data_IF_686530617707
#
_entry.id   IF_686530617707
#
_cell.length_a   1.000
_cell.length_b   1.000
_cell.length_c   1.000
_cell.angle_alpha   90.00
_cell.angle_beta   90.00
_cell.angle_gamma   90.00
#
_symmetry.space_group_name_H-M   'P 1'
#
loop_
_entity.id
_entity.type
_entity.pdbx_description
1 polymer ?
#
# COMPACT_ATOMS: atom_id res chain seq x y z
N UNK A 1 8.18 -18.13 9.27
CA UNK A 1 7.10 -17.77 8.57
C UNK A 1 6.48 -16.41 8.85
N UNK A 2 6.14 -16.14 7.32
CA UNK A 2 5.92 -14.73 7.24
C UNK A 2 4.21 -14.67 7.82
N UNK A 3 4.94 -13.59 8.24
CA UNK A 3 3.38 -12.71 8.50
C UNK A 3 2.06 -12.48 7.94
N UNK A 4 1.17 -13.17 8.87
CA UNK A 4 -0.36 -13.60 8.08
C UNK A 4 -1.11 -11.68 7.36
N UNK A 5 -0.49 -11.07 6.21
CA UNK A 5 -1.35 -10.12 5.88
C UNK A 5 -2.31 -9.78 5.77
N UNK A 6 -3.14 -10.85 5.40
CA UNK A 6 -4.57 -10.94 5.33
C UNK A 6 -5.83 -10.52 6.13
N UNK A 7 -5.03 -10.68 8.14
CA UNK A 7 -5.80 -10.84 8.84
C UNK A 7 -5.56 -8.78 9.23
N UNK A 8 -4.70 -8.20 8.79
CA UNK A 8 -4.37 -6.92 9.07
C UNK A 8 -5.54 -5.61 8.85
N UNK A 9 -5.77 -4.95 9.97
CA UNK A 9 -6.80 -3.91 9.63
C UNK A 9 -6.06 -2.79 9.60
N UNK A 10 -4.99 -2.27 10.25
CA UNK A 10 -4.44 -1.22 9.93
C UNK A 10 -2.63 -1.28 9.81
N UNK A 11 -2.62 -0.73 8.41
CA UNK A 11 -0.86 -0.99 8.16
C UNK A 11 -0.43 0.60 7.98
N UNK A 12 0.74 1.12 8.90
CA UNK A 12 1.27 2.39 8.68
C UNK A 12 2.69 2.55 7.21
N UNK A 13 2.35 3.41 6.49
CA UNK A 13 2.91 3.00 5.23
C UNK A 13 4.32 4.51 5.83
N UNK A 14 4.98 3.96 4.98
CA UNK A 14 6.57 5.08 5.49
C UNK A 14 7.04 5.36 4.52
N UNK A 15 7.37 6.40 3.67
CA UNK A 15 7.66 6.89 2.61
C UNK A 15 9.67 7.00 2.51
N UNK A 16 10.66 6.28 2.38
CA UNK A 16 11.81 5.84 2.30
C UNK A 16 12.20 7.66 1.94
N UNK A 17 11.65 8.37 1.12
CA UNK A 17 12.07 9.89 0.89
C UNK A 17 11.94 10.77 1.49
N UNK A 18 11.45 10.51 2.53
CA UNK A 18 11.28 10.95 3.64
C UNK A 18 11.53 10.88 5.24
N UNK A 19 12.32 11.80 5.92
CA UNK A 19 12.77 11.62 7.07
C UNK A 19 11.55 10.99 8.48
N UNK A 20 11.89 10.13 9.39
CA UNK A 20 11.49 10.06 9.99
C UNK A 20 11.74 10.71 11.26
N UNK A 21 11.70 11.51 12.40
CA UNK A 21 12.30 12.04 13.73
C UNK A 21 12.41 11.49 14.13
N UNK A 22 13.38 12.18 15.48
CA UNK A 22 14.41 10.87 16.32
C UNK A 22 12.85 9.98 17.19
N UNK A 23 13.24 9.03 17.68
CA UNK A 23 12.07 8.64 18.10
C UNK A 23 10.97 8.11 17.32
N UNK A 24 10.45 8.36 16.54
CA UNK A 24 9.10 8.32 15.91
C UNK A 24 9.39 6.60 15.69
N UNK A 25 10.41 5.99 15.20
CA UNK A 25 10.18 4.36 14.91
C UNK A 25 9.46 3.59 15.74
N UNK A 26 9.96 3.59 17.20
CA UNK A 26 9.94 3.33 18.38
C UNK A 26 8.34 3.39 18.51
N UNK A 27 7.54 4.73 18.52
CA UNK A 27 6.57 5.42 18.96
C UNK A 27 5.18 5.02 17.56
N UNK A 28 5.79 4.36 16.66
CA UNK A 28 5.18 4.18 15.23
C UNK A 28 4.50 2.65 15.53
N UNK A 29 5.90 1.85 15.68
CA UNK A 29 6.23 0.58 16.37
C UNK A 29 5.11 0.05 17.13
N UNK A 30 5.01 0.79 18.75
CA UNK A 30 3.87 1.08 19.65
C UNK A 30 2.43 1.56 19.38
N UNK A 31 2.26 2.18 18.30
CA UNK A 31 0.94 2.27 17.99
C UNK A 31 -0.42 1.50 17.72
N UNK A 32 0.01 0.00 17.67
CA UNK A 32 -1.19 -0.95 17.75
C UNK A 32 -0.72 -1.09 16.47
N UNK A 33 -0.46 -0.05 15.13
CA UNK A 33 -0.36 -0.60 13.87
C UNK A 33 -0.03 -2.60 14.07
N UNK A 34 -0.90 -3.08 12.89
CA UNK A 34 -0.49 -4.47 12.78
C UNK A 34 1.05 -4.72 11.42
N UNK A 35 1.40 -4.09 10.87
CA UNK A 35 2.16 -3.98 10.13
C UNK A 35 3.05 -2.38 9.31
N UNK A 36 4.62 -2.45 8.91
CA UNK A 36 4.74 -1.46 8.87
C UNK A 36 4.95 -1.60 6.98
N UNK A 37 4.51 -0.36 6.54
CA UNK A 37 4.78 -0.56 4.47
C UNK A 37 5.91 0.19 4.01
N UNK A 38 6.92 0.36 3.56
CA UNK A 38 7.84 0.98 3.31
C UNK A 38 7.72 0.85 1.77
N UNK A 39 7.50 2.36 1.29
CA UNK A 39 6.79 2.86 0.12
C UNK A 39 6.69 4.52 -0.29
N UNK A 40 7.24 4.57 -1.47
CA UNK A 40 7.18 5.66 -1.97
C UNK A 40 6.54 5.78 -3.29
N UNK A 41 6.51 7.05 -4.37
CA UNK A 41 6.50 6.82 -5.68
C UNK A 41 7.64 7.24 -6.28
N UNK A 42 8.41 8.72 -5.75
CA UNK A 42 9.52 9.43 -6.14
C UNK A 42 10.63 9.22 -5.24
N UNK A 43 11.81 9.78 -5.86
CA UNK A 43 13.25 9.67 -5.35
C UNK A 43 13.32 7.91 -4.40
N UNK A 44 12.86 6.83 -4.47
CA UNK A 44 13.28 6.22 -3.73
C UNK A 44 14.09 5.34 -4.23
N UNK A 45 15.31 4.96 -3.70
CA UNK A 45 16.48 4.22 -3.82
C UNK A 45 16.69 3.05 -2.72
N UNK A 46 17.75 1.97 -3.28
CA UNK A 46 18.04 1.27 -2.43
C UNK A 46 18.49 1.25 -1.08
N UNK A 47 19.18 2.69 -1.57
CA UNK A 47 20.21 3.46 -0.04
C UNK A 47 18.47 3.93 1.50
N UNK A 48 17.93 4.57 0.64
CA UNK A 48 17.09 5.75 1.69
C UNK A 48 16.36 4.47 2.19
N UNK A 49 15.67 3.30 1.11
CA UNK A 49 15.18 2.39 1.57
C UNK A 49 15.48 1.42 2.94
N UNK A 50 16.97 1.12 2.28
CA UNK A 50 17.63 0.22 3.63
C UNK A 50 18.21 1.29 4.93
N UNK A 51 18.15 2.41 4.62
CA UNK A 51 18.36 3.34 6.00
C UNK A 51 16.75 3.76 7.22
N UNK A 52 15.56 3.33 6.03
CA UNK A 52 14.76 3.06 6.68
C UNK A 52 14.51 1.75 7.42
N UNK A 53 14.19 0.46 6.68
CA UNK A 53 14.61 -0.97 7.03
C UNK A 53 15.51 -0.57 8.34
N UNK A 54 16.92 0.03 8.50
CA UNK A 54 17.55 -0.28 9.83
C UNK A 54 16.67 0.82 10.96
N UNK A 55 16.39 1.60 10.56
CA UNK A 55 15.52 2.15 11.59
C UNK A 55 14.11 1.54 12.11
N UNK A 56 13.64 1.08 11.49
CA UNK A 56 12.12 0.08 11.92
C UNK A 56 12.46 -1.40 12.40
N UNK A 57 13.48 -2.16 11.64
CA UNK A 57 13.38 -3.55 11.95
C UNK A 57 13.81 -4.02 13.29
N UNK A 58 14.24 -3.21 14.26
CA UNK A 58 14.72 -3.08 15.14
C UNK A 58 13.49 -3.27 16.70
N UNK A 59 12.39 -3.06 15.99
CA UNK A 59 11.10 -2.96 17.25
C UNK A 59 9.97 -4.43 16.44
N UNK A 60 10.67 -5.59 15.40
CA UNK A 60 9.50 -6.69 14.98
C UNK A 60 8.29 -6.63 14.91
N UNK A 61 7.87 -5.66 14.76
CA UNK A 61 6.70 -5.55 13.84
C UNK A 61 6.60 -6.17 11.99
N UNK A 62 5.64 -6.59 11.96
CA UNK A 62 5.74 -7.11 10.23
C UNK A 62 6.56 -5.84 9.27
N UNK A 63 7.23 -6.46 8.36
CA UNK A 63 7.83 -5.27 7.56
C UNK A 63 7.01 -5.70 5.76
N UNK A 64 6.69 -4.98 5.30
CA UNK A 64 6.34 -4.94 4.00
C UNK A 64 6.92 -3.78 2.69
N UNK A 65 7.51 -3.91 2.32
CA UNK A 65 8.30 -3.53 1.27
C UNK A 65 6.98 -3.32 -0.59
N UNK A 66 6.41 -2.38 -0.73
CA UNK A 66 5.94 -1.99 -1.97
C UNK A 66 7.06 -1.52 -2.71
N UNK A 67 7.50 -1.89 -3.68
CA UNK A 67 8.72 -1.15 -4.54
C UNK A 67 8.22 -0.34 -5.85
N UNK A 68 8.53 1.10 -5.64
CA UNK A 68 8.88 2.10 -6.46
C UNK A 68 9.13 1.66 -8.22
N UNK A 69 10.15 0.85 -7.96
CA UNK A 69 11.14 0.59 -9.46
C UNK A 69 11.21 -1.16 -9.06
N UNK A 70 11.64 -1.54 -10.08
CA UNK A 70 12.39 -2.81 -10.18
C UNK A 70 14.16 -3.02 -9.15
N UNK A 71 14.50 -1.99 -9.21
CA UNK A 71 15.70 -1.77 -8.20
C UNK A 71 15.26 -1.75 -6.78
N UNK A 72 14.27 -1.60 -6.76
CA UNK A 72 13.83 -1.24 -5.00
C UNK A 72 13.60 -2.64 -4.85
N UNK A 73 12.95 -3.88 -5.71
CA UNK A 73 12.02 -4.75 -5.09
C UNK A 73 13.17 -6.09 -4.93
N UNK A 74 13.74 -5.87 -3.34
CA UNK A 74 14.73 -6.28 -2.75
C UNK A 74 14.44 -7.17 -1.73
N UNK A 75 15.55 -8.51 -1.98
CA UNK A 75 14.73 -9.70 -0.38
C UNK A 75 16.30 -9.45 0.07
N UNK A 76 15.50 -8.86 1.61
CA UNK A 76 15.78 -8.97 2.77
C UNK A 76 15.83 -9.85 3.77
N UNK A 77 16.08 -10.70 4.75
CA UNK A 77 15.94 -11.07 6.14
C UNK A 77 14.83 -10.24 7.16
N UNK A 78 14.83 -9.01 6.98
CA UNK A 78 13.95 -8.29 7.66
C UNK A 78 12.91 -8.05 7.28
N UNK A 79 12.39 -8.47 6.18
CA UNK A 79 11.07 -8.19 5.51
C UNK A 79 10.47 -9.21 5.08
N UNK A 80 8.90 -9.10 5.67
CA UNK A 80 8.09 -10.40 5.90
C UNK A 80 7.55 -10.54 4.10
N UNK A 81 6.96 -9.81 3.40
CA UNK A 81 6.38 -9.65 2.25
C UNK A 81 6.80 -8.12 1.37
N UNK A 82 7.05 -8.72 -0.16
CA UNK A 82 7.39 -8.20 -1.11
C UNK A 82 5.96 -7.63 -1.74
N UNK A 83 5.30 -6.68 -1.58
CA UNK A 83 3.48 -6.20 -2.60
C UNK A 83 4.10 -5.36 -3.58
N UNK A 84 3.61 -6.59 -4.65
CA UNK A 84 4.13 -6.00 -6.15
C UNK A 84 3.07 -5.27 -6.54
N UNK A 85 3.02 -4.24 -7.07
CA UNK A 85 2.16 -3.34 -7.47
C UNK A 85 1.71 -3.32 -9.26
N UNK A 86 0.56 -4.00 -9.45
CA UNK A 86 0.46 -3.73 -10.88
C UNK A 86 -0.83 -2.67 -11.03
N UNK A 87 -0.61 -1.64 -11.31
CA UNK A 87 -1.58 -0.44 -11.63
C UNK A 87 -2.96 -0.71 -13.17
N UNK A 88 -3.89 -1.24 -12.40
CA UNK A 88 -4.86 -2.16 -13.72
C UNK A 88 -5.38 -1.20 -14.41
N UNK A 89 -5.87 0.33 -14.02
CA UNK A 89 -6.41 1.32 -15.03
C UNK A 89 -5.16 2.14 -15.41
N UNK A 90 -3.99 2.03 -15.35
CA UNK A 90 -3.19 2.57 -15.89
C UNK A 90 -3.30 2.83 -17.52
N UNK A 91 -3.12 3.57 -18.31
CA UNK A 91 -3.14 3.52 -19.62
C UNK A 91 -1.89 3.15 -20.88
N UNK A 92 -1.06 2.80 -19.64
CA UNK A 92 0.38 2.16 -20.52
C UNK A 92 0.75 0.92 -19.55
N UNK A 93 0.95 -0.20 -20.70
CA UNK A 93 1.26 -1.59 -19.90
C UNK A 93 2.70 -1.48 -19.33
N UNK A 94 3.40 -0.42 -18.98
CA UNK A 94 4.61 -0.45 -18.45
C UNK A 94 4.36 -1.05 -16.94
N UNK A 95 2.94 -0.35 -16.64
CA UNK A 95 2.73 -0.36 -15.46
C UNK A 95 1.74 -1.52 -15.00
N UNK A 96 1.38 -2.23 -15.76
CA UNK A 96 0.70 -3.27 -15.92
C UNK A 96 1.14 -4.65 -15.77
N UNK A 97 2.20 -4.76 -16.71
CA UNK A 97 3.24 -5.76 -16.32
C UNK A 97 4.40 -5.42 -16.76
N UNK A 98 4.88 -4.64 -17.63
CA UNK A 98 6.36 -4.24 -18.18
C UNK A 98 7.15 -4.34 -16.93
N UNK A 99 6.81 -3.41 -15.79
CA UNK A 99 7.89 -3.21 -14.71
C UNK A 99 8.53 -4.51 -14.04
N UNK A 100 7.18 -5.35 -13.95
CA UNK A 100 7.15 -7.05 -13.69
C UNK A 100 8.50 -7.56 -14.25
N UNK A 101 7.91 -7.55 -15.60
CA UNK A 101 8.87 -7.73 -16.97
C UNK A 101 10.68 -7.89 -16.64
N UNK A 102 10.48 -6.51 -17.07
CA UNK A 102 12.15 -5.74 -16.03
C UNK A 102 12.61 -6.20 -15.62
N UNK A 103 11.84 -5.95 -14.12
CA UNK A 103 12.02 -6.77 -12.84
C UNK A 103 12.84 -8.55 -12.79
N UNK A 104 11.57 -9.19 -13.22
CA UNK A 104 12.03 -10.76 -13.44
C UNK A 104 13.11 -11.01 -14.52
N UNK A 105 13.53 -10.10 -15.70
CA UNK A 105 14.47 -10.48 -16.45
C UNK A 105 16.15 -10.60 -15.77
N UNK A 106 16.19 -9.40 -14.26
CA UNK A 106 17.15 -9.08 -14.36
C UNK A 106 17.36 -9.22 -12.80
N UNK A 107 16.52 -10.21 -12.24
CA UNK A 107 16.74 -10.70 -10.81
C UNK A 107 17.44 -12.24 -11.16
N UNK A 108 18.16 -12.34 -10.28
CA UNK A 108 19.05 -13.69 -10.52
C UNK A 108 18.38 -14.64 -9.26
N UNK A 109 17.65 -14.32 -8.70
CA UNK A 109 16.46 -15.39 -7.74
C UNK A 109 15.57 -14.54 -7.38
N UNK A 110 14.12 -15.38 -7.05
CA UNK A 110 13.10 -14.97 -6.36
C UNK A 110 12.81 -15.86 -5.42
N UNK A 111 12.61 -15.23 -4.76
CA UNK A 111 11.32 -16.09 -3.23
C UNK A 111 10.22 -15.87 -2.88
N UNK A 112 9.81 -16.36 -4.19
CA UNK A 112 8.27 -16.28 -4.11
C UNK A 112 6.93 -16.40 -3.41
N UNK A 113 7.88 -16.93 -2.38
CA UNK A 113 6.96 -17.07 -1.14
C UNK A 113 6.63 -15.54 -0.46
N UNK A 114 7.52 -14.66 -0.41
CA UNK A 114 7.58 -13.43 0.03
C UNK A 114 7.01 -12.59 -0.69
N UNK A 115 6.81 -12.59 -2.04
CA UNK A 115 5.83 -11.88 -3.14
C UNK A 115 4.32 -11.98 -3.34
N UNK A 116 4.07 -10.77 -2.90
CA UNK A 116 2.28 -10.74 -3.34
C UNK A 116 2.21 -9.48 -4.35
N UNK A 117 1.39 -10.11 -4.98
CA UNK A 117 0.92 -9.22 -6.14
C UNK A 117 -0.10 -8.15 -5.94
N UNK A 118 0.10 -7.07 -5.63
CA UNK A 118 -1.66 -6.00 -5.67
C UNK A 118 -1.93 -5.48 -7.09
N UNK A 119 -3.34 -5.79 -7.13
CA UNK A 119 -3.96 -4.64 -8.24
C UNK A 119 -4.51 -3.90 -7.92
N UNK A 120 -3.78 -2.68 -8.01
CA UNK A 120 -3.22 -1.18 -7.60
C UNK A 120 -4.27 -0.38 -8.75
N UNK A 121 -5.58 0.39 -8.43
CA UNK A 121 -6.82 1.30 -8.89
C UNK A 121 -6.15 2.50 -8.01
N UNK A 122 -5.38 2.91 -9.16
CA UNK A 122 -4.88 5.09 -8.57
C UNK A 122 -6.45 5.71 -9.14
N UNK A 123 -6.99 6.62 -8.23
CA UNK A 123 -7.82 7.26 -8.57
C UNK A 123 -8.16 8.73 -7.90
N UNK A 124 -6.27 9.15 -7.48
CA UNK A 124 -6.35 10.83 -7.52
C UNK A 124 -5.06 11.02 -8.60
N UNK A 125 -5.49 12.00 -9.69
CA UNK A 125 -4.91 12.01 -10.48
C UNK A 125 -4.34 13.36 -10.62
N UNK A 126 -4.00 13.93 -9.34
CA UNK A 126 -3.17 14.84 -8.48
C UNK A 126 -2.00 14.31 -7.70
N UNK A 127 -2.09 12.94 -7.27
CA UNK A 127 -1.04 12.38 -6.71
C UNK A 127 0.16 11.71 -7.34
N UNK A 128 1.17 11.58 -6.85
CA UNK A 128 2.53 11.31 -7.53
C UNK A 128 2.26 10.17 -8.69
N UNK A 129 2.05 8.98 -8.14
CA UNK A 129 1.22 7.64 -8.41
C UNK A 129 0.64 8.13 -9.37
N UNK A 130 -0.44 8.75 -9.46
CA UNK A 130 -1.30 9.00 -10.74
C UNK A 130 -1.18 9.88 -12.06
N UNK A 131 0.02 10.93 -11.80
CA UNK A 131 0.97 11.45 -13.15
C UNK A 131 1.86 10.46 -13.70
N UNK A 132 2.63 9.58 -12.38
CA UNK A 132 3.95 8.64 -12.98
C UNK A 132 3.15 7.70 -14.39
N UNK A 133 2.05 7.12 -13.78
CA UNK A 133 1.24 6.31 -14.15
C UNK A 133 0.19 6.00 -15.77
N UNK A 134 -0.35 7.63 -15.39
CA UNK A 134 -1.03 8.13 -16.65
C UNK A 134 -2.61 7.23 -16.35
N UNK A 135 -2.74 7.09 -15.01
CA UNK A 135 -4.07 6.19 -14.29
C UNK A 135 -5.37 6.83 -15.08
N UNK A 136 -6.14 5.98 -15.47
CA UNK A 136 -7.65 7.39 -15.56
C UNK A 136 -8.13 7.07 -13.87
N UNK A 137 -8.37 8.15 -13.74
CA UNK A 137 -8.37 7.99 -12.34
C UNK A 137 -10.31 8.84 -12.23
N UNK A 138 -10.76 9.29 -13.25
CA UNK A 138 -12.02 9.49 -13.68
C UNK A 138 -12.80 8.35 -13.60
N UNK A 139 -13.08 7.22 -12.81
CA UNK A 139 -14.13 6.02 -12.86
C UNK A 139 -15.08 6.52 -12.06
N UNK A 140 -15.91 5.54 -12.45
CA UNK A 140 -17.45 5.51 -11.84
C UNK A 140 -17.34 4.08 -10.83
N UNK A 141 -18.43 4.35 -10.02
CA UNK A 141 -18.48 3.05 -8.96
C UNK A 141 -18.79 2.03 -9.47
N UNK A 142 -19.22 1.84 -10.71
CA UNK A 142 -19.65 0.83 -11.99
C UNK A 142 -18.07 0.24 -12.41
N UNK A 143 -17.35 1.45 -12.71
CA UNK A 143 -16.13 1.28 -13.47
C UNK A 143 -15.08 0.33 -12.83
N UNK A 144 -14.92 0.64 -10.90
CA UNK A 144 -13.79 0.25 -10.03
C UNK A 144 -14.62 -1.28 -9.84
N UNK A 145 -15.67 -1.23 -10.08
CA UNK A 145 -16.02 -2.68 -9.15
C UNK A 145 -15.68 -3.57 -10.71
N UNK A 146 -16.15 -3.32 -12.20
CA UNK A 146 -15.51 -3.92 -13.25
C UNK A 146 -13.82 -3.96 -13.30
N UNK A 147 -13.27 -3.23 -12.82
CA UNK A 147 -11.61 -3.50 -12.76
C UNK A 147 -11.42 -4.59 -11.42
N UNK A 148 -11.88 -4.36 -10.35
CA UNK A 148 -11.67 -4.91 -9.24
C UNK A 148 -12.04 -6.91 -9.11
N UNK A 149 -13.66 -6.70 -10.20
CA UNK A 149 -14.03 -8.34 -10.83
C UNK A 149 -12.93 -8.55 -12.02
N UNK A 150 -11.96 -7.91 -12.68
CA UNK A 150 -10.94 -8.55 -13.56
C UNK A 150 -9.77 -8.60 -12.27
N UNK A 151 -9.22 -8.24 -11.63
CA UNK A 151 -8.29 -7.67 -11.16
C UNK A 151 -8.55 -9.38 -9.99
N UNK A 152 -9.55 -9.42 -9.02
CA UNK A 152 -9.65 -10.36 -8.36
C UNK A 152 -10.37 -11.79 -9.22
N UNK A 153 -11.47 -11.56 -9.91
CA UNK A 153 -11.57 -13.07 -10.66
C UNK A 153 -11.33 -13.79 -11.72
N UNK A 154 -10.93 -12.42 -12.57
CA UNK A 154 -10.06 -13.00 -13.87
C UNK A 154 -8.08 -13.22 -13.55
N UNK A 155 -7.83 -12.00 -13.31
CA UNK A 155 -6.34 -12.09 -12.58
C UNK A 155 -6.25 -13.27 -11.15
N UNK A 156 -6.93 -13.17 -10.14
CA UNK A 156 -6.69 -13.61 -9.16
C UNK A 156 -5.59 -12.95 -8.22
N UNK A 157 -5.67 -11.68 -8.09
CA UNK A 157 -5.07 -11.09 -7.58
C UNK A 157 -4.86 -11.12 -6.07
N UNK A 158 -4.30 -11.26 -4.92
CA UNK A 158 -4.70 -11.75 -3.74
C UNK A 158 -5.00 -10.50 -3.04
N UNK A 159 -4.79 -8.91 -3.40
CA UNK A 159 -4.95 -7.98 -3.22
C UNK A 159 -5.72 -6.53 -4.07
N UNK A 160 -6.84 -6.43 -3.48
CA UNK A 160 -6.52 -5.26 -4.46
C UNK A 160 -6.60 -4.05 -3.34
N UNK A 161 -6.21 -3.10 -4.17
CA UNK A 161 -5.84 -1.42 -3.49
C UNK A 161 -6.39 -0.20 -4.70
N UNK A 162 -7.32 0.05 -3.41
CA UNK A 162 -7.74 1.44 -3.91
C UNK A 162 -6.80 2.90 -3.09
N UNK A 163 -6.30 3.50 -4.16
CA UNK A 163 -5.54 4.11 -3.91
C UNK A 163 -5.71 5.92 -4.48
N UNK A 164 -6.10 6.64 -3.22
CA UNK A 164 -6.24 7.79 -3.44
C UNK A 164 -5.06 9.16 -2.99
N UNK A 165 -4.03 8.85 -2.46
CA UNK A 165 -2.96 9.09 -1.89
C UNK A 165 -2.80 10.60 -1.91
N UNK A 166 -2.88 11.25 -1.23
CA UNK A 166 -2.64 12.71 -0.54
C UNK A 166 -4.33 13.28 0.00
N UNK A 167 -5.32 12.44 -0.76
CA UNK A 167 -6.61 12.89 -0.39
C UNK A 167 -7.15 11.67 -0.11
N UNK A 168 -8.70 12.44 0.70
CA UNK A 168 -9.76 11.02 1.31
C UNK A 168 -10.14 10.63 0.40
N UNK A 169 -10.74 9.69 0.22
CA UNK A 169 -11.36 9.14 -1.00
C UNK A 169 -12.78 9.30 -0.87
N UNK A 170 -13.86 8.98 -2.09
CA UNK A 170 -15.29 8.65 -1.96
C UNK A 170 -15.65 7.36 -1.17
N UNK A 171 -16.11 7.63 0.03
CA UNK A 171 -16.59 5.77 0.12
C UNK A 171 -17.70 4.84 -0.81
N UNK A 172 -18.46 5.70 -1.42
CA UNK A 172 -19.03 5.17 -2.52
C UNK A 172 -18.68 4.21 -3.24
N UNK A 173 -17.27 4.71 -3.65
CA UNK A 173 -16.16 4.09 -4.71
C UNK A 173 -15.77 3.39 -4.14
N UNK A 174 -14.98 3.36 -2.48
CA UNK A 174 -14.46 2.02 -2.08
C UNK A 174 -15.79 1.42 -1.61
N UNK A 175 -17.07 0.91 -1.43
CA UNK A 175 -18.16 0.70 -1.18
C UNK A 175 -18.24 -0.22 -2.20
N UNK A 176 -18.38 0.33 -3.90
CA UNK A 176 -18.25 -0.50 -5.00
C UNK A 176 -17.64 -1.23 -5.09
N UNK A 177 -15.99 -1.36 -4.61
CA UNK A 177 -14.91 -1.92 -4.66
C UNK A 177 -15.19 -3.08 -4.12
N UNK A 178 -15.83 -2.66 -2.21
CA UNK A 178 -16.12 -3.77 -1.17
C UNK A 178 -16.81 -4.49 -1.95
N UNK A 179 -18.24 -4.58 -2.73
CA UNK A 179 -19.31 -5.08 -2.99
C UNK A 179 -19.04 -6.18 -4.34
N UNK A 180 -17.98 -5.86 -4.88
CA UNK A 180 -17.22 -6.53 -5.90
C UNK A 180 -16.18 -7.46 -5.56
N UNK A 181 -15.36 -7.60 -4.68
CA UNK A 181 -14.59 -8.17 -4.10
C UNK A 181 -14.99 -9.48 -3.56
N UNK A 182 -14.82 -10.73 -4.27
CA UNK A 182 -14.96 -12.28 -3.91
C UNK A 182 -13.94 -13.13 -2.91
N UNK A 183 -12.73 -13.21 -3.17
CA UNK A 183 -11.57 -13.54 -3.17
C UNK A 183 -10.34 -12.79 -2.63
N UNK A 184 -9.96 -11.44 -3.11
CA UNK A 184 -8.91 -10.64 -2.65
C UNK A 184 -9.15 -10.03 -1.20
N UNK A 185 -8.07 -10.00 -0.69
CA UNK A 185 -8.11 -8.53 0.17
C UNK A 185 -8.09 -7.43 -0.14
N UNK A 186 -9.14 -6.38 0.47
CA UNK A 186 -9.79 -5.24 -0.36
C UNK A 186 -8.65 -3.85 0.83
N UNK A 187 -7.37 -3.85 0.32
CA UNK A 187 -6.71 -2.41 0.57
C UNK A 187 -7.59 -1.36 0.00
N UNK A 188 -7.28 0.03 1.51
CA UNK A 188 -7.78 1.11 0.75
C UNK A 188 -6.48 1.94 1.65
N UNK A 189 -6.03 2.97 0.47
CA UNK A 189 -4.93 4.01 1.03
C UNK A 189 -5.33 5.46 0.34
N UNK A 190 -5.49 6.37 1.29
CA UNK A 190 -5.86 7.69 0.98
C UNK A 190 -6.37 8.81 2.04
N UNK A 191 -5.51 9.76 1.85
CA UNK A 191 -5.94 11.04 2.90
C UNK A 191 -6.73 10.34 4.41
N UNK A 192 -6.24 9.62 4.93
CA UNK A 192 -6.97 9.10 6.64
C UNK A 192 -6.10 10.01 7.43
N UNK A 193 -6.58 11.19 7.94
CA UNK A 193 -6.62 12.18 9.02
C UNK A 193 -7.27 11.94 10.37
N UNK A 194 -7.93 10.93 10.47
CA UNK A 194 -8.69 11.33 12.08
C UNK A 194 -9.11 9.61 11.69
N UNK A 195 -9.43 9.47 13.24
CA UNK A 195 -10.27 8.40 13.95
C UNK A 195 -11.61 8.19 13.38
N UNK A 196 -12.82 8.82 12.56
CA UNK A 196 -13.39 9.20 12.09
C UNK A 196 -13.61 8.57 10.70
N UNK A 197 -12.43 9.23 10.19
CA UNK A 197 -12.34 8.73 8.53
C UNK A 197 -11.66 7.37 8.24
N UNK A 198 -10.86 6.88 9.15
CA UNK A 198 -10.41 5.54 9.50
C UNK A 198 -11.44 4.66 9.85
N UNK A 199 -12.54 4.98 10.90
CA UNK A 199 -13.39 4.06 11.31
C UNK A 199 -14.40 3.78 10.12
N UNK A 200 -14.69 5.19 9.42
CA UNK A 200 -15.27 5.27 7.86
C UNK A 200 -14.95 4.17 6.94
N UNK A 201 -13.67 3.82 6.38
CA UNK A 201 -13.34 3.46 5.56
C UNK A 201 -12.66 1.57 6.32
N UNK A 202 -12.30 1.68 7.17
CA UNK A 202 -12.64 0.10 7.95
C UNK A 202 -13.68 -0.60 7.92
N UNK A 203 -14.48 0.21 8.03
CA UNK A 203 -15.74 -0.63 7.81
C UNK A 203 -16.45 -1.03 6.37
N UNK A 204 -15.21 -0.23 5.50
CA UNK A 204 -15.95 -1.06 4.02
C UNK A 204 -14.57 -1.74 3.47
N UNK A 205 -13.44 -1.46 3.89
CA UNK A 205 -12.09 -2.04 3.54
C UNK A 205 -11.29 -2.65 4.76
N UNK A 206 -10.97 -3.84 4.20
CA UNK A 206 -10.29 -4.95 5.00
C UNK A 206 -9.15 -4.55 5.74
N UNK A 207 -8.24 -3.83 4.95
CA UNK A 207 -6.87 -3.26 5.30
C UNK A 207 -7.31 -1.36 5.23
N UNK A 208 -6.52 -0.59 6.13
CA UNK A 208 -6.76 0.65 5.90
C UNK A 208 -5.38 1.03 5.82
N UNK A 209 -4.67 1.98 5.07
CA UNK A 209 -3.32 2.52 4.80
C UNK A 209 -3.02 3.49 5.28
N UNK A 210 -1.98 3.96 6.18
CA UNK A 210 -2.30 5.25 7.03
C UNK A 210 -0.57 5.77 6.84
N UNK A 211 -0.49 6.74 5.85
CA UNK A 211 1.12 7.02 5.63
C UNK A 211 0.93 8.73 5.91
N UNK A 212 0.52 9.82 5.47
CA UNK A 212 1.00 11.36 5.60
C UNK A 212 0.60 11.87 6.59
N UNK A 213 -0.45 11.10 7.51
CA UNK A 213 -0.91 11.98 8.78
C UNK A 213 0.25 11.66 9.79
N UNK A 214 1.05 10.37 9.70
CA UNK A 214 2.31 10.08 10.21
C UNK A 214 3.41 11.39 10.40
N UNK A 215 3.32 11.84 9.39
CA UNK A 215 4.30 12.72 9.21
C UNK A 215 4.02 14.48 9.52
N UNK A 216 2.44 14.76 9.05
CA UNK A 216 1.73 15.96 8.92
C UNK A 216 1.33 16.08 10.35
N UNK A 217 0.40 15.37 10.61
CA UNK A 217 -0.42 15.54 12.14
C UNK A 217 0.47 14.68 13.37
N UNK A 218 1.39 13.42 13.05
CA UNK A 218 2.16 12.64 14.04
C UNK A 218 1.35 11.65 15.30
N UNK A 219 2.33 11.17 16.13
CA UNK A 219 1.85 9.83 16.52
C UNK A 219 0.22 9.82 16.84
N UNK A 220 -0.11 10.72 17.70
CA UNK A 220 -1.43 10.37 18.00
C UNK A 220 -2.29 10.44 17.48
N UNK A 221 -2.59 10.93 16.18
CA UNK A 221 -3.43 10.90 15.12
C UNK A 221 -3.26 8.99 14.70
N UNK A 222 -2.14 8.57 14.56
CA UNK A 222 -1.96 7.40 13.89
C UNK A 222 -2.49 6.11 15.09
N UNK A 223 -2.56 6.48 16.18
CA UNK A 223 -2.84 6.03 17.40
C UNK A 223 -4.39 6.06 17.29
N UNK A 224 -4.96 7.49 17.20
CA UNK A 224 -6.33 7.06 16.97
C UNK A 224 -6.61 6.27 15.81
N UNK A 225 -5.86 6.41 14.73
CA UNK A 225 -6.94 5.53 13.43
C UNK A 225 -6.87 4.47 13.76
N UNK A 226 -5.52 3.92 14.52
CA UNK A 226 -5.46 2.39 14.87
C UNK A 226 -6.36 1.64 15.60
N UNK A 227 -6.71 2.84 16.60
CA UNK A 227 -7.65 2.72 17.84
C UNK A 227 -9.15 2.65 17.23
N UNK A 228 -9.37 3.02 16.20
CA UNK A 228 -10.69 2.92 15.12
C UNK A 228 -10.94 1.97 14.24
N UNK A 229 -10.08 1.12 13.85
CA UNK A 229 -10.56 -0.12 12.98
C UNK A 229 -10.33 -1.22 14.00
N UNK A 230 -9.71 -1.63 15.21
CA UNK A 230 -9.10 -2.66 15.83
C UNK A 230 -10.80 -2.47 16.98
#
# INVERSE_FOLDING_TARGET
>A
MHANWKTWAHVTKLDPDKRLPPGAAEEIATSGTDALMLSGTLNVTQENLNELLDQVSPYGLPLVVEPASPDCAIFDGRIDHLFVPSVVNANDVRWIVGKHYTWLRHANSIDWDMVVPEAYIVLNPNSAVGRVTGADCALSCRDVAAFVEVADRYFRFPIVYIEYSGRYGDPSIVQAASDAVEHAVLYYGGGIRSAEQAAEMGRIADTIVVGNAVYDEGIDVLRATVRAVQ
#
